data_IF_804061934352
#
_entry.id   IF_804061934352
#
_cell.length_a   1.000
_cell.length_b   1.000
_cell.length_c   1.000
_cell.angle_alpha   90.00
_cell.angle_beta   90.00
_cell.angle_gamma   90.00
#
_symmetry.space_group_name_H-M   'P 1'
#
loop_
_entity.id
_entity.type
_entity.pdbx_description
1 polymer ?
#
# COMPACT_ATOMS: atom_id res chain seq x y z
N UNK A 1 28.70 16.69 0.24
CA UNK A 1 27.98 16.11 0.40
C UNK A 1 27.31 15.12 -1.27
N UNK A 2 26.92 13.76 -1.07
CA UNK A 2 26.64 13.29 -2.23
C UNK A 2 25.79 13.81 -3.32
N UNK A 3 25.43 14.33 -3.99
CA UNK A 3 24.60 15.52 -4.57
C UNK A 3 23.67 14.28 -5.35
N UNK A 4 23.97 13.48 -5.63
CA UNK A 4 22.77 12.59 -6.16
C UNK A 4 22.02 11.85 -5.06
N UNK A 5 22.61 11.45 -4.26
CA UNK A 5 21.53 10.96 -2.87
C UNK A 5 20.40 12.04 -2.75
N UNK A 6 21.41 13.48 -2.29
CA UNK A 6 20.54 14.29 -2.45
C UNK A 6 19.46 14.74 -3.48
N UNK A 7 19.59 14.36 -4.27
CA UNK A 7 18.62 14.89 -5.34
C UNK A 7 17.22 13.73 -5.41
N UNK A 8 17.68 12.13 -5.47
CA UNK A 8 16.82 10.71 -4.76
C UNK A 8 16.19 11.02 -3.68
N UNK A 9 16.88 11.93 -2.62
CA UNK A 9 16.42 11.86 -1.64
C UNK A 9 15.28 13.01 -1.58
N UNK A 10 15.17 14.20 -2.34
CA UNK A 10 14.50 14.96 -2.95
C UNK A 10 13.34 14.44 -3.73
N UNK A 11 13.56 14.02 -4.66
CA UNK A 11 12.36 13.03 -5.21
C UNK A 11 11.61 12.84 -4.59
N UNK A 12 11.91 11.67 -3.87
CA UNK A 12 10.89 10.63 -2.75
C UNK A 12 10.15 11.20 -2.08
N UNK A 13 10.82 12.07 -1.10
CA UNK A 13 10.07 12.98 -0.12
C UNK A 13 9.25 14.07 -0.97
N UNK A 14 9.44 14.39 -2.35
CA UNK A 14 8.44 15.38 -2.86
C UNK A 14 7.16 14.48 -3.44
N UNK A 15 7.71 12.96 -4.14
CA UNK A 15 6.55 12.68 -4.33
C UNK A 15 5.45 12.15 -3.19
N UNK A 16 6.49 11.57 -2.36
CA UNK A 16 5.71 10.95 -0.77
C UNK A 16 4.54 11.99 -0.39
N UNK A 17 5.25 13.35 -0.66
CA UNK A 17 4.51 14.22 0.17
C UNK A 17 2.87 14.25 -0.41
N UNK A 18 3.04 14.29 -2.53
CA UNK A 18 1.91 14.02 -2.97
C UNK A 18 0.77 13.46 -3.06
N UNK A 19 1.64 11.83 -3.10
CA UNK A 19 0.62 10.83 -2.72
C UNK A 19 0.65 10.47 -1.23
N UNK A 20 1.11 11.11 -0.09
CA UNK A 20 -0.21 11.74 1.21
C UNK A 20 -0.92 12.09 1.31
N UNK A 21 -0.76 13.31 0.79
CA UNK A 21 -2.10 14.18 0.57
C UNK A 21 -3.10 13.76 -0.23
N UNK A 22 -2.63 12.92 -1.53
CA UNK A 22 -4.09 12.53 -1.95
C UNK A 22 -4.75 11.55 -1.00
N UNK A 23 -3.89 10.58 -0.42
CA UNK A 23 -4.80 9.21 0.55
C UNK A 23 -4.89 9.92 1.70
N UNK A 24 -4.15 11.15 2.23
CA UNK A 24 -4.73 11.83 3.76
C UNK A 24 -5.70 12.86 3.82
N UNK A 25 -5.97 13.30 2.70
CA UNK A 25 -6.44 14.63 2.62
C UNK A 25 -5.13 15.63 2.52
N UNK A 26 -5.56 17.19 2.18
CA UNK A 26 -4.78 18.24 2.61
C UNK A 26 -4.31 18.44 3.68
N UNK A 27 -3.21 18.90 3.72
CA UNK A 27 -2.95 19.31 5.32
C UNK A 27 -3.07 18.91 6.99
N UNK A 28 -3.94 17.28 6.44
CA UNK A 28 -4.37 16.97 7.47
C UNK A 28 -3.25 15.66 8.38
N UNK A 29 -2.41 15.69 7.89
CA UNK A 29 -1.13 14.38 8.16
C UNK A 29 0.05 14.52 7.68
N UNK A 30 1.24 14.21 8.18
CA UNK A 30 2.44 14.27 8.09
C UNK A 30 2.80 13.25 7.12
N UNK A 31 3.82 13.56 6.19
CA UNK A 31 3.83 12.49 4.86
C UNK A 31 5.22 11.54 5.91
N UNK A 32 5.17 10.43 5.03
CA UNK A 32 6.27 9.92 5.09
C UNK A 32 7.44 10.10 4.54
N UNK A 33 8.58 10.34 5.38
CA UNK A 33 9.76 10.74 4.88
C UNK A 33 11.12 10.05 5.15
N UNK A 34 12.24 10.40 4.56
CA UNK A 34 12.96 8.60 3.54
C UNK A 34 14.56 10.22 3.65
N UNK A 35 15.17 9.85 5.24
CA UNK A 35 16.98 10.60 5.49
C UNK A 35 17.73 9.33 4.74
N UNK A 36 17.96 9.41 3.40
CA UNK A 36 19.30 9.13 2.94
C UNK A 36 20.40 9.19 3.68
N UNK A 37 21.56 8.40 3.76
CA UNK A 37 22.97 7.99 4.42
C UNK A 37 23.59 7.52 3.78
N UNK A 38 25.04 7.78 3.32
CA UNK A 38 25.84 6.75 2.24
C UNK A 38 25.70 5.33 2.59
N UNK A 39 25.56 4.54 4.18
CA UNK A 39 25.25 3.25 4.49
C UNK A 39 24.42 2.94 5.48
N UNK A 40 22.99 3.80 5.09
CA UNK A 40 21.74 3.83 5.87
C UNK A 40 20.75 4.71 5.94
N UNK A 41 19.49 4.43 6.17
CA UNK A 41 18.18 5.15 6.05
C UNK A 41 17.83 5.74 7.66
N UNK A 42 16.75 6.75 7.27
CA UNK A 42 16.02 6.60 8.34
C UNK A 42 14.56 6.71 7.78
N UNK A 43 13.35 5.87 7.67
CA UNK A 43 12.27 6.22 7.18
C UNK A 43 11.04 6.18 8.48
N UNK A 44 10.10 7.57 8.50
CA UNK A 44 9.51 7.87 9.73
C UNK A 44 8.79 8.67 9.10
N UNK A 45 7.30 8.80 9.58
CA UNK A 45 5.67 10.04 9.73
C UNK A 45 6.56 10.03 11.29
N UNK A 46 6.67 11.42 11.12
CA UNK A 46 6.65 12.32 12.20
C UNK A 46 5.53 12.15 13.39
N UNK A 47 5.88 12.54 14.66
CA UNK A 47 5.01 12.42 15.23
C UNK A 47 3.96 11.01 15.49
N UNK A 48 4.20 10.32 14.16
CA UNK A 48 3.17 9.21 14.51
C UNK A 48 4.33 7.88 13.88
N UNK A 49 3.96 6.95 15.08
CA UNK A 49 4.47 5.52 14.77
C UNK A 49 3.85 4.31 15.09
N UNK A 50 2.58 4.60 14.78
CA UNK A 50 1.64 3.87 14.91
C UNK A 50 1.77 2.76 13.49
N UNK A 51 1.38 1.45 13.63
CA UNK A 51 1.33 0.31 13.16
C UNK A 51 0.32 0.49 11.46
N UNK A 52 -0.30 1.32 11.29
CA UNK A 52 -1.40 1.36 10.68
C UNK A 52 -0.33 3.04 9.64
N UNK A 53 0.49 3.84 10.33
CA UNK A 53 0.86 4.86 9.93
C UNK A 53 2.15 4.30 8.75
N UNK A 54 3.31 3.31 9.82
CA UNK A 54 3.69 2.30 9.32
C UNK A 54 3.95 2.01 7.81
N UNK A 55 2.51 1.04 8.05
CA UNK A 55 2.20 0.56 6.33
C UNK A 55 1.52 1.26 5.77
N UNK A 56 0.73 2.40 5.86
CA UNK A 56 0.48 2.88 4.86
C UNK A 56 1.98 4.39 4.09
N UNK A 57 2.56 4.64 5.56
CA UNK A 57 3.86 5.16 4.63
C UNK A 57 5.20 4.12 3.75
N UNK A 58 4.90 2.93 3.87
CA UNK A 58 5.16 1.39 3.18
C UNK A 58 4.52 1.72 1.61
N UNK A 59 3.47 2.06 1.50
CA UNK A 59 2.50 1.94 0.69
C UNK A 59 3.05 2.76 -0.24
N UNK A 60 3.10 4.05 0.30
CA UNK A 60 3.27 5.82 -0.40
C UNK A 60 4.55 5.58 -0.84
N UNK A 61 5.57 4.92 -0.09
CA UNK A 61 7.04 4.86 -0.49
C UNK A 61 7.01 3.81 -2.06
N UNK A 62 6.47 2.46 -1.79
CA UNK A 62 6.62 2.09 -3.07
C UNK A 62 5.80 2.39 -4.33
N UNK A 63 4.30 3.61 -4.32
CA UNK A 63 3.80 3.90 -5.37
C UNK A 63 4.79 5.29 -5.59
N UNK A 64 5.49 5.92 -5.06
CA UNK A 64 6.56 7.10 -4.66
C UNK A 64 7.76 6.38 -5.85
N UNK A 65 8.41 4.87 -5.63
CA UNK A 65 9.12 4.75 -6.32
C UNK A 65 8.70 3.70 -7.64
N UNK A 66 7.39 2.96 -7.92
CA UNK A 66 6.64 3.50 -8.83
C UNK A 66 6.87 4.17 -9.96
N UNK A 67 6.16 5.19 -9.58
CA UNK A 67 6.41 6.38 -10.13
C UNK A 67 7.27 7.30 -10.69
N UNK A 68 8.52 7.75 -10.02
CA UNK A 68 9.86 7.77 -10.17
C UNK A 68 10.48 6.85 -11.51
N UNK A 69 10.07 5.55 -11.02
CA UNK A 69 11.27 4.67 -12.17
C UNK A 69 10.92 4.10 -13.57
N UNK A 70 11.62 3.19 -13.80
CA UNK A 70 11.60 1.97 -14.72
C UNK A 70 10.13 0.88 -14.08
N UNK A 71 10.21 0.50 -13.17
CA UNK A 71 9.56 -0.18 -12.66
C UNK A 71 8.21 -0.70 -13.39
N UNK A 72 8.52 -1.70 -13.82
CA UNK A 72 6.85 -1.84 -14.31
C UNK A 72 5.72 -2.28 -13.19
N UNK A 73 6.02 -2.74 -11.90
CA UNK A 73 4.80 -3.31 -11.47
C UNK A 73 5.45 -3.81 -9.49
N UNK A 74 4.49 -3.55 -8.64
CA UNK A 74 4.66 -4.36 -7.44
C UNK A 74 3.75 -5.11 -7.27
N UNK A 75 4.10 -5.70 -5.88
CA UNK A 75 3.35 -6.83 -5.30
C UNK A 75 2.72 -6.44 -3.76
N UNK A 76 1.58 -6.47 -3.55
CA UNK A 76 1.50 -5.88 -1.87
C UNK A 76 0.61 -7.10 -1.58
N UNK A 77 0.40 -7.69 -0.02
CA UNK A 77 0.07 -8.67 0.82
C UNK A 77 -0.80 -7.77 1.44
N UNK A 78 -2.26 -8.47 1.89
CA UNK A 78 -3.36 -8.39 2.53
C UNK A 78 -2.75 -7.76 4.11
N UNK A 79 -2.03 -7.65 4.85
CA UNK A 79 -1.42 -7.52 6.00
C UNK A 79 -0.95 -5.96 5.92
N UNK A 80 -0.30 -5.16 4.56
CA UNK A 80 -0.27 -3.73 4.32
C UNK A 80 -1.57 -2.69 4.43
N UNK A 81 -3.27 -3.70 5.07
CA UNK A 81 -3.92 -3.43 4.55
C UNK A 81 -4.63 -3.06 5.96
N UNK A 82 -4.53 -4.13 6.84
CA UNK A 82 -5.09 -4.42 8.22
C UNK A 82 -5.09 -3.64 9.14
N UNK A 83 -3.80 -3.29 9.55
CA UNK A 83 -3.94 -1.57 10.35
C UNK A 83 -4.28 -0.30 9.81
N UNK A 84 -4.50 -0.38 8.67
CA UNK A 84 -4.96 1.02 7.96
C UNK A 84 -6.40 1.35 8.51
N UNK A 85 -6.98 2.63 8.83
CA UNK A 85 -7.91 3.17 8.77
C UNK A 85 -8.95 3.18 7.71
N UNK A 86 -9.91 2.60 7.69
CA UNK A 86 -11.03 2.32 6.63
C UNK A 86 -10.92 3.52 5.23
N UNK A 87 -10.79 4.75 5.91
CA UNK A 87 -10.72 5.73 4.82
C UNK A 87 -10.10 6.15 3.98
N UNK A 88 -8.72 5.99 4.38
CA UNK A 88 -7.30 5.88 4.16
C UNK A 88 -7.23 4.66 2.88
N UNK A 89 -7.89 3.56 3.46
CA UNK A 89 -7.74 2.08 2.62
C UNK A 89 -8.84 2.32 1.29
N UNK A 90 -9.84 3.26 1.63
CA UNK A 90 -10.80 3.60 0.31
C UNK A 90 -9.68 4.38 -0.63
N UNK A 91 -9.04 5.29 -0.55
CA UNK A 91 -8.22 6.59 -0.92
C UNK A 91 -7.13 5.32 -1.48
N UNK A 92 -6.56 4.68 -0.81
CA UNK A 92 -5.11 3.61 -1.69
C UNK A 92 -5.93 3.09 -2.68
N UNK A 93 -6.97 2.30 -2.56
CA UNK A 93 -7.95 1.34 -4.01
C UNK A 93 -8.35 2.13 -4.95
N UNK A 94 -8.62 3.36 -4.54
CA UNK A 94 -9.15 4.59 -5.68
C UNK A 94 -7.48 5.03 -6.75
N UNK A 95 -6.75 5.34 -5.57
CA UNK A 95 -5.10 5.68 -6.00
C UNK A 95 -4.55 4.62 -6.70
N UNK A 96 -4.79 3.35 -6.86
CA UNK A 96 -3.97 2.22 -7.14
C UNK A 96 -4.86 2.30 -8.67
N UNK A 97 -6.70 2.19 -8.64
CA UNK A 97 -7.19 2.44 -9.67
C UNK A 97 -6.84 3.31 -11.20
N UNK A 98 -6.32 4.37 -10.92
CA UNK A 98 -5.92 5.47 -11.49
C UNK A 98 -4.73 5.28 -12.46
N UNK A 99 -3.50 4.07 -11.67
CA UNK A 99 -2.75 4.07 -11.99
C UNK A 99 -2.36 3.27 -13.44
N UNK A 100 -1.30 3.37 -14.09
CA UNK A 100 -1.04 3.42 -15.83
C UNK A 100 -0.32 1.84 -15.42
N UNK A 101 0.57 1.82 -14.82
CA UNK A 101 1.75 0.75 -14.19
C UNK A 101 0.49 -0.61 -13.47
N UNK A 102 1.15 -1.60 -13.74
CA UNK A 102 0.23 -2.89 -12.97
C UNK A 102 0.63 -2.92 -11.56
N UNK A 103 -0.61 -2.79 -10.75
CA UNK A 103 -0.29 -3.55 -8.81
C UNK A 103 -1.05 -4.46 -8.83
N UNK A 104 -0.53 -5.38 -7.94
CA UNK A 104 -1.44 -6.77 -7.75
C UNK A 104 -1.05 -6.73 -5.87
N UNK A 105 -2.21 -6.70 -5.52
CA UNK A 105 -2.73 -6.55 -4.18
C UNK A 105 -3.38 -7.74 -3.58
N UNK A 106 -3.31 -8.47 -2.60
CA UNK A 106 -4.46 -9.25 -1.76
C UNK A 106 -5.03 -8.20 -0.32
N UNK A 107 -6.36 -8.51 -0.78
CA UNK A 107 -7.16 -7.74 0.12
C UNK A 107 -8.16 -8.99 0.97
N UNK A 108 -8.31 -8.72 2.31
CA UNK A 108 -9.39 -9.09 3.01
C UNK A 108 -10.53 -8.44 3.09
N UNK A 109 -11.41 -8.74 3.59
CA UNK A 109 -12.70 -7.93 4.65
C UNK A 109 -13.24 -6.26 3.69
N UNK A 110 -13.51 -7.05 2.22
CA UNK A 110 -13.94 -5.48 1.44
C UNK A 110 -14.88 -5.27 1.70
N UNK A 111 -16.06 -5.45 2.22
CA UNK A 111 -17.17 -5.72 2.70
C UNK A 111 -17.52 -4.23 3.99
N UNK A 112 -16.14 -3.58 4.54
CA UNK A 112 -16.21 -2.28 4.68
C UNK A 112 -15.48 -1.62 4.76
N UNK A 113 -15.15 -1.93 3.03
CA UNK A 113 -15.07 -0.41 2.31
C UNK A 113 -16.11 0.39 1.52
N UNK A 114 -16.15 1.22 1.29
CA UNK A 114 -17.06 2.23 0.63
C UNK A 114 -17.26 1.11 -0.62
N UNK A 115 -18.42 1.37 -1.10
CA UNK A 115 -19.80 0.98 -2.40
C UNK A 115 -17.96 1.05 -3.77
N UNK A 116 -17.67 2.52 -4.14
CA UNK A 116 -17.09 2.74 -5.34
C UNK A 116 -14.94 1.55 -5.16
N UNK A 117 -14.94 1.70 -3.76
CA UNK A 117 -13.94 0.74 -3.40
C UNK A 117 -13.89 -0.71 -3.63
N UNK A 118 -15.00 -0.96 -3.17
CA UNK A 118 -15.64 -2.54 -3.46
C UNK A 118 -15.56 -2.57 -5.19
N UNK A 119 -16.42 -1.81 -5.79
CA UNK A 119 -16.48 -2.08 -7.18
C UNK A 119 -15.75 -2.00 -8.19
N UNK A 120 -14.12 -1.66 -7.77
CA UNK A 120 -12.96 -0.92 -8.20
C UNK A 120 -12.46 -2.53 -8.11
N UNK A 121 -12.33 -3.29 -6.74
CA UNK A 121 -11.92 -4.25 -6.57
C UNK A 121 -12.23 -5.71 -7.26
N UNK A 122 -13.76 -5.24 -7.03
CA UNK A 122 -14.82 -6.73 -7.78
C UNK A 122 -14.27 -6.51 -9.61
N UNK A 123 -13.97 -5.38 -9.95
CA UNK A 123 -13.92 -5.20 -11.25
C UNK A 123 -12.36 -5.51 -11.60
N UNK A 124 -11.81 -5.54 -10.80
CA UNK A 124 -10.34 -5.98 -11.07
C UNK A 124 -10.22 -7.13 -10.11
N UNK A 125 -10.71 -8.36 -10.12
CA UNK A 125 -10.23 -9.48 -9.22
C UNK A 125 -10.39 -10.38 -9.97
N UNK A 126 -8.81 -11.23 -10.21
CA UNK A 126 -8.31 -11.99 -10.50
C UNK A 126 -8.70 -13.52 -9.76
N UNK A 127 -8.46 -13.50 -8.78
CA UNK A 127 -8.75 -14.95 -7.80
C UNK A 127 -9.72 -14.32 -6.59
N UNK A 128 -10.55 -15.14 -6.17
CA UNK A 128 -11.63 -14.75 -4.86
C UNK A 128 -11.21 -16.38 -4.10
N UNK A 129 -10.76 -16.11 -3.00
CA UNK A 129 -10.37 -17.33 -1.84
C UNK A 129 -11.74 -17.45 -1.01
N UNK A 130 -12.08 -18.49 -0.87
CA UNK A 130 -13.47 -18.56 -0.11
C UNK A 130 -13.06 -20.02 0.90
N UNK A 131 -13.86 -20.36 2.17
CA UNK A 131 -13.74 -21.64 2.66
C UNK A 131 -14.69 -22.74 2.12
N UNK A 132 -14.83 -23.92 2.11
CA UNK A 132 -15.38 -25.07 1.57
C UNK A 132 -15.03 -25.31 0.18
N UNK A 133 -13.48 -26.04 -0.21
CA UNK A 133 -13.51 -26.29 -1.18
C UNK A 133 -12.57 -24.94 -2.56
N UNK A 134 -12.65 -23.72 -1.97
CA UNK A 134 -12.47 -22.54 -3.05
C UNK A 134 -11.31 -21.99 -2.47
N UNK A 135 -10.47 -22.82 -1.71
CA UNK A 135 -9.13 -22.30 -1.28
C UNK A 135 -7.91 -22.53 -2.99
N UNK A 136 -7.09 -21.65 -2.21
CA UNK A 136 -5.74 -21.75 -3.60
C UNK A 136 -5.75 -23.74 -3.64
N UNK A 137 -5.65 -23.94 -2.91
CA UNK A 137 -5.40 -25.46 -3.43
C UNK A 137 -6.69 -26.51 -3.37
N UNK A 138 -7.66 -26.02 -3.11
CA UNK A 138 -9.16 -26.77 -2.99
C UNK A 138 -9.13 -27.04 -1.51
N UNK A 139 -8.66 -27.09 -0.72
CA UNK A 139 -9.15 -27.88 0.99
C UNK A 139 -8.33 -26.34 2.04
N UNK A 140 -8.66 -26.69 2.71
CA UNK A 140 -7.90 -25.99 4.05
C UNK A 140 -6.68 -26.79 4.99
N UNK A 141 -5.53 -26.42 5.56
CA UNK A 141 -4.96 -26.82 5.75
C UNK A 141 -4.77 -27.23 7.38
N UNK A 142 -5.59 -26.51 8.04
CA UNK A 142 -5.75 -26.56 9.39
C UNK A 142 -7.15 -27.35 9.93
N UNK A 143 -8.03 -27.80 9.26
CA UNK A 143 -9.05 -28.78 9.01
C UNK A 143 -8.53 -29.98 9.58
N UNK A 144 -9.30 -30.31 11.23
CA UNK A 144 -8.97 -31.66 11.75
C UNK A 144 -9.30 -32.84 10.91
N UNK A 145 -8.75 -33.82 10.13
CA UNK A 145 -9.21 -34.84 9.61
C UNK A 145 -10.58 -35.27 10.19
N UNK A 146 -11.54 -35.65 9.83
CA UNK A 146 -12.73 -36.79 10.72
C UNK A 146 -12.07 -37.52 10.55
N UNK A 147 -11.76 -37.60 12.00
CA UNK A 147 -11.59 -39.64 12.25
C UNK A 147 -12.88 -40.62 12.26
#
# INVERSE_FOLDING_TARGET
>A
MNTELAEVQHSLNTEMASLNEQVCGPSSFQPPRIELKPTRYNFETINDQGTGTSFKGLIIFDQACLDLTRLPFFVHDSLLFSNIEIDRRNRIIEMYAQETKQIFISIDSIEVLSKKAQEIIRENTVLTLERGGKELLGRSWNEQATK
#
